data_IF_194841399499
#
_entry.id   IF_194841399499
#
_cell.length_a   1.000
_cell.length_b   1.000
_cell.length_c   1.000
_cell.angle_alpha   90.00
_cell.angle_beta   90.00
_cell.angle_gamma   90.00
#
_symmetry.space_group_name_H-M   'P 1'
#
loop_
_entity.id
_entity.type
_entity.pdbx_description
1 polymer ?
#
# COMPACT_ATOMS: atom_id res chain seq x y z
N UNK A 1 -6.76 -8.37 -15.22
CA UNK A 1 -6.85 -6.47 -15.56
C UNK A 1 -6.24 -6.50 -16.65
N UNK A 2 -6.31 -7.48 -17.80
CA UNK A 2 -6.25 -7.93 -19.22
C UNK A 2 -6.29 -6.61 -19.78
N UNK A 3 -5.02 -5.96 -20.60
CA UNK A 3 -5.33 -4.24 -21.22
C UNK A 3 -5.54 -3.13 -20.47
N UNK A 4 -6.38 -3.60 -19.39
CA UNK A 4 -6.60 -2.31 -18.33
C UNK A 4 -5.06 -1.56 -17.96
N UNK A 5 -5.12 -0.28 -17.95
CA UNK A 5 -4.63 0.93 -17.24
C UNK A 5 -4.80 1.29 -16.31
N UNK A 6 -3.98 0.88 -14.87
CA UNK A 6 -3.91 1.30 -13.66
C UNK A 6 -3.03 1.97 -12.84
N UNK A 7 -3.76 2.91 -12.29
CA UNK A 7 -2.90 4.14 -11.47
C UNK A 7 -2.37 3.13 -10.36
N UNK A 8 -1.11 3.19 -10.02
CA UNK A 8 -0.21 2.60 -8.83
C UNK A 8 0.97 3.17 -9.08
N UNK A 9 1.80 2.79 -7.49
CA UNK A 9 3.22 3.15 -7.62
C UNK A 9 3.94 1.84 -7.76
N UNK A 10 4.83 2.02 -7.80
CA UNK A 10 5.91 0.67 -8.22
C UNK A 10 5.90 -0.57 -7.15
N UNK A 11 5.52 -0.45 -5.66
CA UNK A 11 5.25 -1.41 -5.19
C UNK A 11 3.77 -2.45 -5.36
N UNK A 12 2.97 -1.64 -6.40
CA UNK A 12 2.04 -3.11 -6.89
C UNK A 12 2.53 -3.23 -8.07
N UNK A 13 2.98 -3.20 -9.09
CA UNK A 13 3.82 -3.48 -10.47
C UNK A 13 3.65 -4.85 -9.65
N UNK A 14 4.20 -6.16 -8.94
CA UNK A 14 4.06 -7.18 -9.07
C UNK A 14 2.58 -8.05 -8.89
N UNK A 15 1.67 -7.04 -8.64
CA UNK A 15 0.16 -7.67 -8.88
C UNK A 15 -0.43 -7.05 -10.47
N UNK A 16 -0.51 -5.75 -10.43
CA UNK A 16 -0.62 -5.65 -11.90
C UNK A 16 -0.09 -6.16 -13.24
N UNK A 17 0.71 -6.07 -13.21
CA UNK A 17 1.50 -6.89 -14.55
C UNK A 17 0.94 -8.41 -14.39
N UNK A 18 1.27 -9.25 -13.79
CA UNK A 18 1.17 -10.32 -14.11
C UNK A 18 -0.59 -10.37 -14.21
N UNK A 19 -1.40 -9.73 -14.05
CA UNK A 19 -2.81 -10.05 -14.00
C UNK A 19 -3.10 -9.54 -15.34
N UNK A 20 -2.24 -9.15 -16.37
CA UNK A 20 -2.03 -8.36 -17.19
C UNK A 20 -2.71 -7.17 -17.58
N UNK A 21 -2.48 -6.03 -16.62
CA UNK A 21 -2.60 -4.66 -16.73
C UNK A 21 -1.26 -3.82 -16.67
N UNK A 22 -1.41 -3.08 -17.43
CA UNK A 22 -0.41 -1.65 -17.02
C UNK A 22 -0.29 -0.88 -16.31
N UNK A 23 0.38 -0.34 -15.93
CA UNK A 23 0.74 0.62 -14.42
C UNK A 23 0.98 1.72 -15.36
N UNK A 24 0.28 2.77 -14.20
CA UNK A 24 0.80 4.21 -14.80
C UNK A 24 1.05 5.10 -13.44
N UNK A 25 2.14 5.93 -13.26
CA UNK A 25 2.20 6.29 -12.02
C UNK A 25 2.13 7.53 -12.07
N UNK A 26 1.46 8.45 -11.25
CA UNK A 26 0.58 9.87 -11.24
C UNK A 26 0.32 10.01 -9.53
N UNK A 27 0.49 11.40 -8.93
CA UNK A 27 0.08 11.58 -7.27
C UNK A 27 -1.08 11.05 -7.04
N UNK A 28 -1.68 11.19 -6.26
CA UNK A 28 -3.10 11.02 -5.50
C UNK A 28 -3.65 12.28 -6.39
N UNK A 29 -3.29 13.24 -5.99
CA UNK A 29 -3.89 15.09 -6.70
C UNK A 29 -4.40 14.46 -8.26
N UNK A 30 -3.94 13.52 -8.97
CA UNK A 30 -3.92 13.73 -10.41
C UNK A 30 -4.97 12.58 -10.92
N UNK A 31 -5.09 11.70 -9.69
CA UNK A 31 -6.10 10.68 -9.85
C UNK A 31 -7.40 10.73 -10.58
N UNK A 32 -8.16 11.49 -9.72
CA UNK A 32 -9.55 11.96 -10.25
C UNK A 32 -9.41 12.36 -11.63
N UNK A 33 -8.71 13.25 -12.03
CA UNK A 33 -8.42 13.60 -13.62
C UNK A 33 -8.08 12.64 -14.62
N UNK A 34 -7.39 11.91 -14.01
CA UNK A 34 -6.77 10.86 -14.62
C UNK A 34 -7.94 9.52 -14.86
N UNK A 35 -8.75 9.58 -14.04
CA UNK A 35 -10.04 8.08 -14.03
C UNK A 35 -11.17 8.96 -15.32
N UNK A 36 -11.26 10.23 -14.68
CA UNK A 36 -12.28 10.94 -15.42
C UNK A 36 -12.61 10.97 -16.95
N UNK A 37 -10.81 11.34 -17.59
CA UNK A 37 -10.27 11.27 -18.40
C UNK A 37 -10.03 9.72 -19.57
N UNK A 38 -10.17 8.63 -18.69
CA UNK A 38 -9.67 7.24 -19.37
C UNK A 38 -8.16 6.93 -19.34
N UNK A 39 -7.45 7.82 -18.97
CA UNK A 39 -5.82 8.29 -19.11
C UNK A 39 -5.86 6.80 -17.94
N UNK A 40 -6.35 6.55 -16.73
CA UNK A 40 -6.61 4.99 -16.32
C UNK A 40 -7.76 4.14 -16.38
N UNK A 41 -8.14 3.34 -15.90
CA UNK A 41 -9.33 2.28 -15.78
C UNK A 41 -9.73 2.52 -14.30
N UNK A 42 -8.73 2.61 -13.91
CA UNK A 42 -8.71 2.00 -12.03
C UNK A 42 -7.46 2.68 -11.41
N UNK A 43 -7.49 2.35 -10.05
CA UNK A 43 -6.01 3.08 -9.37
C UNK A 43 -6.50 2.08 -8.18
N UNK A 44 -5.05 1.58 -8.02
CA UNK A 44 -4.35 0.97 -7.14
C UNK A 44 -4.19 1.79 -5.63
N UNK A 45 -4.89 2.18 -4.45
CA UNK A 45 -4.76 2.53 -3.24
C UNK A 45 -5.23 1.91 -2.11
N UNK A 46 -4.52 2.46 -0.86
CA UNK A 46 -5.08 2.22 0.89
C UNK A 46 -6.78 2.68 0.23
N UNK A 47 -7.49 1.96 0.84
CA UNK A 47 -8.84 2.31 1.47
C UNK A 47 -9.38 3.69 1.55
N UNK A 48 -8.44 3.87 2.61
CA UNK A 48 -8.74 5.24 2.63
C UNK A 48 -7.85 6.36 2.24
N UNK A 49 -8.77 7.89 1.90
CA UNK A 49 -9.10 8.83 1.05
C UNK A 49 -9.47 8.71 -0.44
N UNK A 50 -10.62 8.03 -0.34
CA UNK A 50 -11.18 7.51 -1.87
C UNK A 50 -12.36 8.27 -1.82
N UNK A 51 -12.77 8.65 -0.66
CA UNK A 51 -13.82 9.81 -0.42
C UNK A 51 -13.44 11.16 -0.45
N UNK A 52 -11.87 11.48 0.12
CA UNK A 52 -11.24 12.89 0.27
C UNK A 52 -11.25 13.17 -1.16
N UNK A 53 -10.34 12.37 -2.27
CA UNK A 53 -10.25 12.59 -3.15
C UNK A 53 -11.34 12.01 -4.69
N UNK A 54 -13.15 12.30 -3.73
CA UNK A 54 -14.03 12.17 -4.73
C UNK A 54 -13.86 11.13 -5.76
N UNK A 55 -13.26 10.01 -5.70
CA UNK A 55 -13.10 8.91 -7.04
C UNK A 55 -14.14 8.18 -6.96
N UNK A 56 -14.85 7.90 -6.15
CA UNK A 56 -16.53 7.41 -5.96
C UNK A 56 -17.32 7.89 -7.54
N UNK A 57 -16.95 9.07 -7.75
CA UNK A 57 -17.80 9.82 -8.44
C UNK A 57 -17.49 9.21 -10.48
N UNK A 58 -16.26 8.93 -10.06
CA UNK A 58 -15.27 7.79 -11.55
C UNK A 58 -15.10 6.65 -11.84
N UNK A 59 -15.35 6.15 -10.46
CA UNK A 59 -15.03 4.49 -10.20
C UNK A 59 -16.12 3.75 -9.13
N UNK A 60 -16.72 2.83 -9.53
CA UNK A 60 -18.21 2.76 -9.38
C UNK A 60 -17.92 1.03 -8.46
N UNK A 61 -16.85 0.62 -8.36
CA UNK A 61 -16.61 -0.82 -8.14
C UNK A 61 -15.12 -0.52 -7.20
N UNK A 62 -14.84 -1.36 -6.40
CA UNK A 62 -14.00 -1.77 -5.16
C UNK A 62 -13.74 -3.10 -5.07
N UNK A 63 -12.33 -3.49 -5.48
CA UNK A 63 -12.37 -4.93 -5.55
C UNK A 63 -11.75 -5.53 -3.95
N UNK A 64 -11.98 -6.31 -3.63
CA UNK A 64 -12.12 -7.14 -2.31
C UNK A 64 -11.61 -8.73 -2.81
N UNK A 65 -10.98 -9.52 -1.72
CA UNK A 65 -10.45 -8.92 -0.28
C UNK A 65 -9.46 -7.80 -0.52
N UNK A 66 -9.02 -7.49 0.33
CA UNK A 66 -7.96 -6.25 0.13
C UNK A 66 -6.62 -7.31 0.46
N UNK A 67 -5.54 -6.82 0.13
CA UNK A 67 -3.96 -7.65 -0.41
C UNK A 67 -3.32 -6.48 0.40
N UNK A 68 -2.41 -6.92 0.89
CA UNK A 68 -1.30 -6.76 1.43
C UNK A 68 -1.67 -5.72 2.51
N UNK A 69 -0.29 -5.38 3.13
CA UNK A 69 -0.06 -4.29 4.68
C UNK A 69 0.74 -3.17 3.92
N UNK A 70 0.61 -1.98 4.12
CA UNK A 70 1.69 -1.16 3.59
C UNK A 70 1.49 -0.31 5.33
N UNK A 71 2.89 -0.10 6.02
CA UNK A 71 3.34 0.88 7.25
C UNK A 71 3.02 1.92 6.94
N UNK A 72 2.85 2.70 7.71
CA UNK A 72 3.23 4.68 8.14
C UNK A 72 4.07 4.20 8.67
N UNK A 73 5.23 5.40 8.18
CA UNK A 73 6.82 5.78 9.15
C UNK A 73 6.25 7.17 9.20
N UNK A 74 6.40 7.64 10.51
CA UNK A 74 7.17 9.27 10.51
C UNK A 74 8.73 9.43 10.44
N UNK A 75 9.49 9.69 9.63
CA UNK A 75 11.41 10.25 9.65
C UNK A 75 11.38 11.18 10.02
N UNK A 76 12.69 11.53 10.91
CA UNK A 76 13.05 12.89 10.93
C UNK A 76 14.44 12.25 10.52
N UNK A 77 14.88 14.10 9.91
CA UNK A 77 16.25 13.93 9.48
C UNK A 77 17.16 13.59 10.81
N UNK A 78 18.59 13.10 10.75
CA UNK A 78 19.07 12.96 12.48
C UNK A 78 19.11 13.64 12.66
N UNK A 79 20.05 15.17 11.72
CA UNK A 79 21.27 16.02 12.39
C UNK A 79 19.99 16.82 12.61
N UNK A 80 18.81 16.95 11.88
CA UNK A 80 17.71 17.78 12.64
C UNK A 80 17.61 17.84 14.20
N UNK A 81 17.25 16.12 14.09
CA UNK A 81 16.69 15.37 15.71
C UNK A 81 18.07 15.69 16.82
N UNK A 82 19.31 15.69 16.41
CA UNK A 82 19.90 15.49 17.33
C UNK A 82 20.50 16.93 17.89
N UNK A 83 19.74 17.97 17.10
CA UNK A 83 19.77 19.55 17.42
C UNK A 83 18.59 19.96 18.43
N UNK A 84 17.43 18.95 18.37
CA UNK A 84 16.94 19.37 19.64
C UNK A 84 16.95 18.98 21.11
N UNK A 85 16.53 19.41 22.21
CA UNK A 85 16.75 19.46 23.39
C UNK A 85 16.56 17.73 24.01
N UNK A 86 17.48 17.76 24.91
CA UNK A 86 16.98 15.85 25.25
C UNK A 86 15.92 15.52 25.67
N UNK A 87 14.94 17.02 26.03
CA UNK A 87 13.55 16.77 26.68
C UNK A 87 12.09 16.83 25.27
N UNK A 88 12.61 17.65 24.14
CA UNK A 88 12.13 17.25 23.01
C UNK A 88 12.47 15.59 22.22
N UNK A 89 13.56 15.57 21.78
CA UNK A 89 13.94 13.99 21.80
C UNK A 89 13.36 13.44 22.20
N UNK A 90 13.16 12.86 23.83
CA UNK A 90 12.49 12.13 24.51
C UNK A 90 10.82 12.28 24.58
N UNK A 91 10.68 13.17 23.96
CA UNK A 91 8.92 13.46 24.40
C UNK A 91 8.61 13.10 22.56
N UNK A 92 9.22 13.29 21.23
CA UNK A 92 8.90 12.59 20.17
C UNK A 92 8.95 11.34 20.26
N UNK A 93 10.09 10.83 21.03
CA UNK A 93 10.10 9.05 21.12
C UNK A 93 8.67 8.26 21.70
N UNK A 94 8.65 9.04 22.56
CA UNK A 94 7.29 8.56 23.60
C UNK A 94 5.97 9.14 22.75
N UNK A 95 5.95 10.28 22.24
CA UNK A 95 4.81 10.47 21.65
C UNK A 95 4.49 9.39 20.24
N UNK A 96 5.62 8.72 19.08
CA UNK A 96 5.92 7.94 19.05
C UNK A 96 5.32 6.93 18.63
N UNK A 97 5.89 6.62 20.10
CA UNK A 97 5.57 4.91 20.64
C UNK A 97 3.80 5.25 20.95
N UNK A 98 3.42 5.94 21.49
CA UNK A 98 2.08 6.19 22.20
C UNK A 98 1.05 5.57 21.02
N UNK A 99 1.30 6.75 19.88
CA UNK A 99 1.00 6.64 18.49
C UNK A 99 0.48 5.63 18.09
N UNK A 100 1.73 4.79 17.61
CA UNK A 100 2.12 3.61 17.41
C UNK A 100 0.92 2.41 17.85
N UNK A 101 0.92 2.38 18.93
CA UNK A 101 -0.15 1.93 20.25
C UNK A 101 -1.58 2.29 19.69
N UNK A 102 -1.81 2.98 19.82
CA UNK A 102 -2.97 3.79 19.23
C UNK A 102 -3.70 3.50 17.60
N UNK A 103 -2.78 3.56 17.01
CA UNK A 103 -3.13 3.96 15.44
C UNK A 103 -3.67 2.73 14.43
N UNK A 104 -3.29 1.36 15.01
CA UNK A 104 -4.06 0.18 14.38
C UNK A 104 -5.62 0.33 14.74
N UNK A 105 -5.83 0.53 15.74
CA UNK A 105 -7.42 0.78 15.90
C UNK A 105 -8.00 1.97 15.72
N UNK A 106 -7.42 3.03 15.49
CA UNK A 106 -7.96 4.40 14.83
C UNK A 106 -8.17 4.44 13.12
N UNK A 107 -7.01 3.95 12.76
CA UNK A 107 -7.01 3.49 11.10
C UNK A 107 -7.84 2.24 11.09
N UNK A 108 -8.31 1.59 11.38
CA UNK A 108 -9.55 0.29 11.57
C UNK A 108 -10.94 0.78 11.53
N UNK A 109 -10.79 1.60 12.34
CA UNK A 109 -12.25 2.34 12.77
C UNK A 109 -12.66 3.41 11.57
N UNK A 110 -11.45 4.50 11.39
CA UNK A 110 -11.29 5.18 9.59
C UNK A 110 -11.49 4.21 8.66
N UNK A 111 -11.22 3.16 8.60
CA UNK A 111 -11.28 2.63 7.21
C UNK A 111 -12.35 1.73 7.05
N UNK A 112 -13.45 1.06 8.03
CA UNK A 112 -14.49 0.51 7.99
C UNK A 112 -15.94 1.92 7.72
N UNK A 113 -16.07 3.11 8.70
CA UNK A 113 -16.45 4.27 8.02
C UNK A 113 -16.21 5.05 6.61
N UNK A 114 -15.23 4.68 6.07
CA UNK A 114 -14.49 4.65 4.47
C UNK A 114 -15.55 3.61 3.70
N UNK A 115 -15.34 2.36 4.41
CA UNK A 115 -16.08 1.64 3.36
C UNK A 115 -17.88 1.86 3.56
N UNK A 116 -17.99 2.27 4.39
CA UNK A 116 -19.80 2.45 4.52
C UNK A 116 -20.14 3.84 4.07
N UNK A 117 -19.11 4.82 4.14
CA UNK A 117 -19.54 5.87 2.59
C UNK A 117 -19.19 5.92 1.45
N UNK A 118 -18.40 4.53 1.24
CA UNK A 118 -18.07 4.84 -0.39
C UNK A 118 -19.52 3.89 -0.67
N UNK A 119 -20.25 2.58 0.12
CA UNK A 119 -21.06 2.11 -0.64
C UNK A 119 -22.83 3.20 -0.38
N UNK A 120 -22.90 4.22 0.60
CA UNK A 120 -23.62 5.21 0.49
C UNK A 120 -23.77 6.08 -1.24
N UNK A 121 -22.12 6.41 -1.67
CA UNK A 121 -21.86 6.83 -2.52
C UNK A 121 -22.35 5.77 -3.96
N UNK A 122 -22.88 4.89 -4.01
CA UNK A 122 -23.18 3.85 -4.98
C UNK A 122 -21.71 2.93 -5.59
N UNK A 123 -20.62 2.78 -4.34
CA UNK A 123 -19.59 1.83 -5.02
C UNK A 123 -20.08 0.77 -4.42
N UNK A 124 -19.93 -0.38 -5.29
CA UNK A 124 -19.91 -1.57 -5.30
C UNK A 124 -18.73 -2.39 -4.91
N UNK A 125 -18.84 -3.48 -4.27
CA UNK A 125 -17.64 -4.24 -3.75
C UNK A 125 -17.55 -5.31 -5.03
N UNK A 126 -16.84 -6.07 -5.34
CA UNK A 126 -16.17 -6.93 -6.33
C UNK A 126 -15.35 -7.96 -5.72
N UNK A 127 -16.36 -8.77 -5.83
CA UNK A 127 -15.14 -10.17 -5.10
C UNK A 127 -13.96 -11.05 -6.11
N UNK A 128 -12.76 -11.22 -5.99
CA UNK A 128 -12.27 -12.36 -6.89
C UNK A 128 -12.33 -13.92 -6.15
N UNK A 129 -12.21 -14.52 -7.25
CA UNK A 129 -12.02 -16.19 -6.55
C UNK A 129 -11.19 -16.41 -5.83
N UNK A 130 -11.35 -17.56 -4.91
CA UNK A 130 -10.30 -18.05 -3.92
C UNK A 130 -8.40 -17.85 -4.98
N UNK A 131 -8.75 -18.38 -5.83
CA UNK A 131 -7.71 -18.76 -7.01
C UNK A 131 -6.65 -17.62 -7.23
N UNK A 132 -7.91 -16.27 -8.08
CA UNK A 132 -7.05 -15.35 -8.34
C UNK A 132 -6.39 -14.46 -7.42
N UNK A 133 -7.28 -14.66 -5.88
CA UNK A 133 -7.28 -13.51 -4.96
C UNK A 133 -5.51 -14.33 -4.38
N UNK A 134 -5.61 -15.30 -4.26
CA UNK A 134 -4.05 -15.89 -3.83
C UNK A 134 -3.21 -15.85 -4.77
N UNK A 135 -3.05 -15.81 -5.86
CA UNK A 135 -2.25 -15.56 -7.61
C UNK A 135 -1.88 -13.98 -6.89
N UNK A 136 -2.92 -13.18 -6.51
CA UNK A 136 -2.59 -11.80 -6.43
C UNK A 136 -1.57 -11.64 -5.32
N UNK A 137 -2.08 -12.35 -4.15
CA UNK A 137 -1.24 -11.77 -2.40
C UNK A 137 -0.36 -12.24 -2.75
N UNK A 138 0.21 -13.81 -3.26
CA UNK A 138 1.52 -14.30 -3.53
C UNK A 138 2.43 -13.35 -4.49
N UNK A 139 2.09 -12.92 -5.47
CA UNK A 139 2.51 -12.15 -6.35
C UNK A 139 3.30 -10.68 -5.83
N UNK A 140 1.93 -9.94 -4.52
CA UNK A 140 2.22 -9.16 -4.05
C UNK A 140 3.61 -8.98 -3.18
N UNK A 141 3.42 -10.40 -2.26
CA UNK A 141 4.27 -10.37 -0.79
C UNK A 141 5.58 -10.58 -1.48
N UNK A 142 5.88 -11.98 -2.60
CA UNK A 142 6.98 -11.99 -3.53
C UNK A 142 7.93 -10.35 -3.89
N UNK A 143 7.21 -9.63 -4.85
CA UNK A 143 7.55 -8.56 -5.11
C UNK A 143 7.58 -7.52 -4.75
N UNK A 144 7.15 -7.66 -3.38
CA UNK A 144 7.69 -6.46 -2.39
C UNK A 144 8.99 -6.70 -1.95
N UNK A 145 9.00 -8.23 -1.42
CA UNK A 145 10.22 -8.63 -0.96
C UNK A 145 11.65 -8.49 -2.52
N UNK A 146 10.94 -8.44 -3.85
CA UNK A 146 12.07 -8.50 -4.72
C UNK A 146 12.37 -6.66 -4.65
N UNK A 147 11.32 -6.05 -4.87
CA UNK A 147 11.93 -4.53 -4.25
C UNK A 147 12.83 -4.13 -3.80
N UNK A 148 12.19 -4.36 -2.38
CA UNK A 148 13.05 -4.09 -1.02
C UNK A 148 14.11 -4.28 -1.44
N UNK A 149 15.22 -5.91 -1.74
CA UNK A 149 16.24 -6.64 -1.67
C UNK A 149 17.11 -5.55 -2.85
N UNK A 150 16.40 -5.46 -4.14
CA UNK A 150 16.95 -4.74 -5.01
C UNK A 150 16.74 -3.10 -4.97
N UNK A 151 16.09 -2.93 -4.60
CA UNK A 151 16.18 -1.09 -4.43
C UNK A 151 17.18 -0.20 -4.16
N UNK A 152 18.15 -0.55 -3.61
CA UNK A 152 19.66 0.16 -3.37
C UNK A 152 20.81 -1.19 -3.14
N UNK A 153 21.62 -0.74 -3.75
CA UNK A 153 22.43 -1.76 -3.39
C UNK A 153 23.45 -1.44 -1.91
N UNK A 154 23.25 -0.34 -1.34
CA UNK A 154 23.83 -0.23 0.23
C UNK A 154 22.97 -1.07 1.10
N UNK A 155 21.89 -1.17 0.93
CA UNK A 155 21.21 -1.97 1.88
C UNK A 155 20.45 -3.42 1.35
N UNK A 156 20.84 -3.76 0.66
CA UNK A 156 20.85 -4.83 -0.45
C UNK A 156 20.71 -6.49 0.72
N UNK A 157 22.13 -6.25 0.83
CA UNK A 157 22.84 -7.15 2.24
C UNK A 157 22.08 -7.18 3.05
N UNK A 158 21.23 -6.32 3.73
CA UNK A 158 20.84 -6.20 5.05
C UNK A 158 19.56 -6.46 4.72
N UNK A 159 18.78 -6.35 3.70
CA UNK A 159 17.15 -6.41 3.29
C UNK A 159 17.24 -8.15 2.83
N UNK A 160 18.42 -8.51 2.22
CA UNK A 160 18.38 -10.24 1.76
C UNK A 160 18.54 -11.11 2.97
N UNK A 161 19.61 -10.11 4.22
CA UNK A 161 19.34 -10.98 5.76
C UNK A 161 18.01 -10.83 6.38
N UNK A 162 17.15 -9.73 6.24
CA UNK A 162 16.09 -10.06 6.60
C UNK A 162 14.94 -10.55 5.88
N UNK A 163 15.21 -10.93 4.69
CA UNK A 163 14.50 -12.08 3.62
C UNK A 163 14.85 -13.29 4.32
N UNK A 164 15.72 -13.42 4.35
CA UNK A 164 16.26 -15.19 4.58
C UNK A 164 15.79 -15.61 6.15
N UNK A 165 16.19 -14.47 7.07
CA UNK A 165 15.18 -14.38 8.62
C UNK A 165 13.94 -14.70 8.33
N UNK A 166 13.22 -13.89 7.60
CA UNK A 166 11.37 -14.11 7.99
C UNK A 166 10.99 -15.36 7.35
N UNK A 167 11.98 -15.82 5.89
CA UNK A 167 11.76 -17.35 5.36
C UNK A 167 11.49 -18.33 6.31
N UNK A 168 12.99 -18.12 7.02
CA UNK A 168 13.30 -19.55 7.83
C UNK A 168 12.64 -19.69 9.32
N UNK A 169 11.61 -18.23 9.17
CA UNK A 169 10.66 -18.60 10.35
C UNK A 169 9.22 -18.48 9.80
N UNK A 170 9.23 -18.83 8.29
CA UNK A 170 7.82 -19.00 8.11
C UNK A 170 6.66 -17.87 7.87
N UNK A 171 7.51 -16.47 7.96
CA UNK A 171 6.69 -15.00 7.72
C UNK A 171 7.05 -14.54 6.01
N UNK A 172 8.07 -15.19 5.49
CA UNK A 172 8.48 -14.81 3.61
C UNK A 172 7.67 -16.54 3.24
N UNK A 173 8.20 -15.96 1.61
CA UNK A 173 8.30 -17.02 0.80
C UNK A 173 9.05 -17.85 0.59
N UNK A 174 8.80 -19.03 1.35
CA UNK A 174 10.08 -20.09 0.67
C UNK A 174 11.12 -19.98 -0.68
N UNK A 175 10.67 -18.88 -1.28
CA UNK A 175 11.34 -18.44 -3.08
C UNK A 175 10.54 -17.36 -3.43
N UNK A 176 10.95 -16.51 -4.01
CA UNK A 176 11.13 -15.30 -4.58
C UNK A 176 11.11 -15.50 -6.10
N UNK A 177 11.06 -16.14 -6.84
CA UNK A 177 10.91 -17.22 -8.05
C UNK A 177 9.36 -16.92 -8.26
#
# INVERSE_FOLDING_TARGET
LKGRKIRANGFYKPVIVPLGGSMVNLNGGEIYSALQKGVVEGAAWPVQGAIDFKWYEQAKYMMRPRFGVSPYTVTMNLNKFNKLSKADQALMLKTGRDIEKSAPADFNAATLKEIELLKEKGVKETHLSPEVYKKMNDGFVKGVWNFAINFNKKSKPRVQKLYEMARDNGDAPASLK
#
